data_IF_259101540360
#
_entry.id   IF_259101540360
#
_cell.length_a   1.000
_cell.length_b   1.000
_cell.length_c   1.000
_cell.angle_alpha   90.00
_cell.angle_beta   90.00
_cell.angle_gamma   90.00
#
_symmetry.space_group_name_H-M   'P 1'
#
loop_
_entity.id
_entity.type
_entity.pdbx_description
1 polymer ?
#
# COMPACT_ATOMS: atom_id res chain seq x y z
N UNK A 1 -4.44 18.35 31.42
CA UNK A 1 -4.18 19.43 30.00
C UNK A 1 -3.06 19.00 29.11
N UNK A 2 -2.19 18.00 29.68
CA UNK A 2 -1.02 17.98 28.71
C UNK A 2 -1.27 16.65 28.06
N UNK A 3 -2.01 15.60 28.65
CA UNK A 3 -2.45 14.23 27.73
C UNK A 3 -2.69 14.50 26.38
N UNK A 4 -3.46 15.28 26.29
CA UNK A 4 -4.51 15.75 25.26
C UNK A 4 -3.15 16.35 23.55
N UNK A 5 -2.09 16.96 24.32
CA UNK A 5 -1.03 17.59 23.67
C UNK A 5 -0.20 16.32 22.68
N UNK A 6 -0.06 15.48 23.73
CA UNK A 6 0.60 14.19 23.67
C UNK A 6 0.16 13.56 22.48
N UNK A 7 -0.99 13.25 22.81
CA UNK A 7 -2.22 12.89 21.23
C UNK A 7 -2.52 13.63 20.30
N UNK A 8 -2.48 14.89 20.73
CA UNK A 8 -2.39 15.86 19.17
C UNK A 8 -1.18 15.29 18.38
N UNK A 9 -0.45 15.53 19.13
CA UNK A 9 1.00 15.23 18.15
C UNK A 9 1.84 14.33 17.61
N UNK A 10 1.37 12.78 17.89
CA UNK A 10 1.17 11.35 17.32
C UNK A 10 -0.15 11.44 16.27
N UNK A 11 -1.14 12.38 16.40
CA UNK A 11 -2.20 12.31 15.58
C UNK A 11 -1.37 12.80 13.93
N UNK A 12 -0.84 14.16 14.31
CA UNK A 12 -0.21 15.16 13.39
C UNK A 12 1.02 14.40 12.40
N UNK A 13 1.38 13.57 13.53
CA UNK A 13 2.65 13.14 12.77
C UNK A 13 2.57 11.73 12.03
N UNK A 14 1.11 10.89 12.39
CA UNK A 14 0.39 10.24 11.46
C UNK A 14 -0.24 10.67 10.36
N UNK A 15 -1.14 12.08 10.33
CA UNK A 15 -1.49 12.66 9.36
C UNK A 15 -0.34 13.33 8.32
N UNK A 16 0.52 13.24 8.67
CA UNK A 16 1.77 14.14 8.00
C UNK A 16 2.27 13.19 7.09
N UNK A 17 2.85 11.72 7.79
CA UNK A 17 3.53 11.01 7.06
C UNK A 17 2.31 10.01 6.26
N UNK A 18 1.06 9.91 6.19
CA UNK A 18 0.05 9.66 4.93
C UNK A 18 -0.63 10.61 4.45
N UNK A 19 -0.17 11.86 4.31
CA UNK A 19 -0.57 13.20 3.68
C UNK A 19 0.59 13.17 2.72
N UNK A 20 1.73 12.99 3.34
CA UNK A 20 3.33 12.83 2.16
C UNK A 20 2.76 11.96 0.99
N UNK A 21 2.34 10.78 1.75
CA UNK A 21 2.53 9.61 0.81
C UNK A 21 1.17 10.16 -0.13
N UNK A 22 -0.02 10.50 0.19
CA UNK A 22 -1.05 11.40 -0.84
C UNK A 22 -0.46 12.15 -2.04
N UNK A 23 -0.03 13.21 -1.03
CA UNK A 23 0.72 14.37 -2.25
C UNK A 23 2.01 13.66 -3.28
N UNK A 24 2.38 12.64 -2.51
CA UNK A 24 4.09 11.91 -3.96
C UNK A 24 2.85 11.19 -4.84
N UNK A 25 1.52 10.32 -4.57
CA UNK A 25 0.88 10.07 -5.91
C UNK A 25 0.10 10.84 -6.48
N UNK A 26 -0.02 12.36 -6.44
CA UNK A 26 -0.69 13.25 -7.52
C UNK A 26 0.34 14.07 -8.70
N UNK A 27 1.41 13.38 -8.43
CA UNK A 27 2.10 13.98 -9.44
C UNK A 27 2.17 13.13 -11.00
N UNK A 28 0.88 13.63 -11.82
CA UNK A 28 1.32 13.80 -13.41
C UNK A 28 2.24 13.10 -13.85
N UNK A 29 2.37 11.83 -14.36
CA UNK A 29 3.36 10.67 -15.17
C UNK A 29 2.45 9.39 -15.34
N UNK A 30 2.68 9.28 -16.47
CA UNK A 30 2.02 7.63 -16.44
C UNK A 30 1.06 6.83 -15.34
N UNK A 31 -0.03 6.78 -15.83
CA UNK A 31 -0.61 6.06 -14.78
C UNK A 31 -0.09 4.44 -14.50
N UNK A 32 0.54 4.25 -13.54
CA UNK A 32 1.33 3.13 -12.79
C UNK A 32 0.33 2.15 -12.58
N UNK A 33 -0.94 2.40 -12.20
CA UNK A 33 -1.60 1.69 -11.57
C UNK A 33 -2.11 0.57 -12.78
N UNK A 34 -1.82 1.13 -13.97
CA UNK A 34 -2.84 0.58 -15.01
C UNK A 34 -1.80 -0.66 -15.72
N UNK A 35 -0.21 -0.28 -15.29
CA UNK A 35 0.66 -1.29 -15.93
C UNK A 35 0.76 -2.45 -14.41
N UNK A 36 1.05 -3.60 -15.91
CA UNK A 36 1.53 -4.45 -15.02
C UNK A 36 2.77 -4.42 -14.23
N UNK A 37 2.93 -5.39 -13.26
CA UNK A 37 3.77 -5.97 -12.72
C UNK A 37 5.39 -6.35 -13.03
N UNK A 38 5.40 -7.02 -14.50
CA UNK A 38 6.07 -6.71 -15.09
C UNK A 38 6.84 -5.15 -15.59
N UNK A 39 5.64 -4.60 -16.13
CA UNK A 39 6.28 -3.01 -16.98
C UNK A 39 6.36 -2.86 -15.75
N UNK A 40 5.95 -2.23 -14.50
CA UNK A 40 6.09 -1.26 -13.41
C UNK A 40 7.65 -1.59 -12.85
N UNK A 41 8.08 -2.78 -13.28
CA UNK A 41 9.74 -3.27 -12.25
C UNK A 41 10.43 -3.25 -13.78
N UNK A 42 9.87 -2.84 -15.09
CA UNK A 42 11.13 -3.21 -15.99
C UNK A 42 12.04 -1.73 -16.05
N UNK A 43 13.40 -2.00 -16.45
CA UNK A 43 14.05 -1.43 -16.42
C UNK A 43 14.59 -0.57 -14.97
N UNK A 44 14.50 -1.04 -13.95
CA UNK A 44 14.49 -0.58 -12.74
C UNK A 44 15.66 0.33 -12.27
N UNK A 45 16.73 -0.42 -13.28
CA UNK A 45 18.34 -0.38 -12.60
C UNK A 45 18.19 0.96 -13.62
N UNK A 46 17.54 1.38 -14.44
CA UNK A 46 18.22 2.40 -14.87
C UNK A 46 17.23 3.89 -14.70
N UNK A 47 16.41 3.51 -14.22
CA UNK A 47 15.54 4.62 -13.48
C UNK A 47 16.20 5.61 -12.35
N UNK A 48 15.77 6.54 -12.17
CA UNK A 48 16.35 7.74 -11.61
C UNK A 48 15.63 7.24 -10.23
N UNK A 49 16.73 7.18 -8.92
CA UNK A 49 16.01 7.25 -7.65
C UNK A 49 14.66 7.67 -6.94
N UNK A 50 14.05 8.81 -7.82
CA UNK A 50 12.41 9.07 -7.57
C UNK A 50 11.83 8.23 -8.29
N UNK A 51 12.02 7.89 -9.62
CA UNK A 51 10.90 7.28 -10.46
C UNK A 51 10.66 6.49 -10.21
N UNK A 52 11.81 5.16 -9.45
CA UNK A 52 12.25 3.57 -8.81
C UNK A 52 11.33 4.02 -7.54
N UNK A 53 11.52 4.86 -6.60
CA UNK A 53 10.78 4.66 -5.75
C UNK A 53 9.19 4.69 -6.04
N UNK A 54 8.73 5.34 -6.69
CA UNK A 54 7.27 5.13 -6.93
C UNK A 54 7.00 4.46 -7.83
N UNK A 55 7.31 3.74 -8.73
CA UNK A 55 6.98 2.20 -9.31
C UNK A 55 6.96 1.53 -8.11
N UNK A 56 8.27 1.27 -7.16
CA UNK A 56 8.31 0.43 -6.20
C UNK A 56 6.72 0.96 -5.12
N UNK A 57 6.57 1.91 -4.94
CA UNK A 57 5.66 2.25 -4.01
C UNK A 57 3.99 1.75 -4.48
N UNK A 58 3.75 1.93 -5.45
CA UNK A 58 2.61 1.14 -6.31
C UNK A 58 2.60 -0.30 -6.31
N UNK A 59 3.53 -1.28 -6.74
CA UNK A 59 4.06 -2.24 -6.44
C UNK A 59 3.93 -3.00 -5.59
N UNK A 60 4.27 -2.00 -4.20
CA UNK A 60 4.14 -2.30 -2.43
C UNK A 60 2.89 -2.56 -2.55
N UNK A 61 1.79 -1.58 -2.56
CA UNK A 61 0.44 -1.07 -2.47
C UNK A 61 -0.41 -2.48 -3.02
N UNK A 62 0.05 -3.15 -4.31
CA UNK A 62 -0.45 -4.42 -4.72
C UNK A 62 -0.28 -5.43 -4.10
N UNK A 63 0.76 -5.92 -3.67
CA UNK A 63 1.40 -6.72 -2.68
C UNK A 63 0.43 -6.77 -1.41
N UNK A 64 0.35 -5.92 -0.57
CA UNK A 64 -0.60 -5.40 0.61
C UNK A 64 -2.22 -5.61 -0.02
N UNK A 65 -2.25 -5.00 -0.88
CA UNK A 65 -3.94 -5.37 -1.19
C UNK A 65 -3.86 -7.25 -1.17
N UNK A 66 -2.82 -7.69 -2.46
CA UNK A 66 -2.89 -9.24 -2.57
C UNK A 66 -3.35 -10.09 -1.71
N UNK A 67 -2.09 -9.44 -0.68
CA UNK A 67 -1.82 -10.26 0.80
C UNK A 67 -3.16 -10.02 1.57
N UNK A 68 -3.80 -9.23 1.57
CA UNK A 68 -5.32 -8.95 2.48
C UNK A 68 -6.23 -9.79 1.55
N UNK A 69 -6.70 -9.89 0.22
CA UNK A 69 -7.17 -11.03 0.02
C UNK A 69 -6.88 -12.32 -0.13
N UNK A 70 -6.01 -12.65 0.25
CA UNK A 70 -4.94 -14.07 0.30
C UNK A 70 -5.44 -14.25 1.66
N UNK A 71 -5.75 -13.73 2.85
CA UNK A 71 -6.09 -13.54 4.07
C UNK A 71 -7.34 -13.83 4.17
N UNK A 72 -7.97 -12.71 3.48
CA UNK A 72 -9.58 -13.14 3.52
C UNK A 72 -9.68 -14.36 3.15
N UNK A 73 -9.75 -14.77 2.13
CA UNK A 73 -10.22 -15.83 1.35
C UNK A 73 -9.93 -17.27 2.38
N UNK A 74 -8.07 -17.43 2.67
CA UNK A 74 -7.93 -18.26 3.53
C UNK A 74 -8.61 -18.52 4.90
N UNK A 75 -9.38 -17.38 5.71
CA UNK A 75 -10.46 -17.25 6.52
C UNK A 75 -11.55 -17.54 6.13
N UNK A 76 -12.01 -17.90 4.77
CA UNK A 76 -13.67 -17.73 4.53
C UNK A 76 -13.18 -19.43 4.15
N UNK A 77 -12.41 -19.78 3.57
CA UNK A 77 -11.65 -21.26 3.60
C UNK A 77 -11.96 -22.30 4.50
N UNK A 78 -11.01 -21.61 5.64
CA UNK A 78 -11.47 -22.46 7.22
C UNK A 78 -13.08 -22.22 7.47
N UNK A 79 -13.77 -21.09 7.56
CA UNK A 79 -14.89 -20.96 8.04
C UNK A 79 -15.37 -22.28 7.19
N UNK A 80 -15.80 -22.14 5.69
CA UNK A 80 -16.82 -23.01 5.09
C UNK A 80 -16.27 -24.26 5.43
N UNK A 81 -14.34 -25.05 5.47
CA UNK A 81 -14.85 -26.16 5.57
C UNK A 81 -15.02 -26.37 7.48
N UNK A 82 -15.17 -25.78 8.16
CA UNK A 82 -15.63 -25.91 9.58
C UNK A 82 -17.67 -26.25 9.65
N UNK A 83 -17.94 -25.35 8.37
CA UNK A 83 -18.93 -25.96 8.20
C UNK A 83 -19.96 -27.72 7.76
N UNK A 84 -18.93 -27.79 6.46
CA UNK A 84 -18.67 -29.12 5.93
C UNK A 84 -18.70 -30.11 6.71
N UNK A 85 -17.95 -30.04 7.85
CA UNK A 85 -17.24 -30.66 8.97
C UNK A 85 -18.07 -31.55 9.78
N UNK A 86 -19.45 -30.89 10.36
CA UNK A 86 -20.57 -31.08 11.61
C UNK A 86 -21.44 -31.73 10.83
#
# INVERSE_FOLDING_TARGET
>A
MMINSILSLLLAGGLLTMGGCLAAMSSHGQDLDALDDDELLDGLGDLTPRERRRRLAVYRRRVRDQIAEEQEMAWLRARIKGYVGD
#
